data_IF_928168520454
#
_entry.id   IF_928168520454
#
_cell.length_a   1.000
_cell.length_b   1.000
_cell.length_c   1.000
_cell.angle_alpha   90.00
_cell.angle_beta   90.00
_cell.angle_gamma   90.00
#
_symmetry.space_group_name_H-M   'P 1'
#
loop_
_entity.id
_entity.type
_entity.pdbx_description
1 polymer ?
#
# COMPACT_ATOMS: atom_id res chain seq x y z
N UNK A 1 -23.36 -12.34 -5.96
CA UNK A 1 -23.08 -10.87 -5.89
C UNK A 1 -23.76 -10.02 -6.99
N UNK A 2 -24.93 -9.13 -7.42
CA UNK A 2 -25.16 -8.30 -8.39
C UNK A 2 -24.11 -7.36 -8.59
N UNK A 3 -23.68 -7.02 -9.46
CA UNK A 3 -22.66 -5.67 -9.71
C UNK A 3 -23.18 -4.27 -10.59
N UNK A 4 -24.69 -4.68 -10.72
CA UNK A 4 -25.19 -3.35 -11.26
C UNK A 4 -25.16 -2.08 -10.41
N UNK A 5 -25.06 -2.39 -8.99
CA UNK A 5 -24.87 -1.05 -8.55
C UNK A 5 -23.63 -0.79 -7.99
N UNK A 6 -21.98 -1.22 -8.53
CA UNK A 6 -21.08 -0.68 -8.28
C UNK A 6 -20.37 0.34 -9.54
N UNK A 7 -20.00 1.17 -9.33
CA UNK A 7 -19.34 2.04 -10.26
C UNK A 7 -17.77 2.28 -10.11
N UNK A 8 -17.13 2.57 -11.57
CA UNK A 8 -15.62 2.58 -11.42
C UNK A 8 -15.51 3.69 -10.05
N UNK A 9 -14.03 3.27 -9.52
CA UNK A 9 -13.95 4.03 -8.35
C UNK A 9 -12.48 4.45 -8.73
N UNK A 10 -11.22 3.08 -8.89
CA UNK A 10 -9.66 4.05 -9.15
C UNK A 10 -9.11 2.61 -9.40
N UNK A 11 -8.03 2.64 -10.23
CA UNK A 11 -7.40 1.57 -10.48
C UNK A 11 -6.14 1.83 -9.93
N UNK A 12 -5.12 0.03 -9.52
CA UNK A 12 -3.93 0.26 -9.13
C UNK A 12 -3.30 -0.44 -10.45
N UNK A 13 -2.47 -1.39 -9.94
CA UNK A 13 -1.21 -1.65 -10.92
C UNK A 13 -1.60 -3.34 -10.96
N UNK A 14 -2.46 -3.57 -10.27
CA UNK A 14 -2.88 -5.03 -9.98
C UNK A 14 -4.33 -5.30 -9.56
N UNK A 15 -5.05 -4.04 -9.24
CA UNK A 15 -6.57 -4.12 -9.22
C UNK A 15 -7.40 -3.18 -9.84
N UNK A 16 -8.74 -3.29 -9.56
CA UNK A 16 -9.34 -2.39 -9.76
C UNK A 16 -10.50 -2.09 -8.46
N UNK A 17 -10.79 -1.09 -7.99
CA UNK A 17 -11.71 -0.60 -7.20
C UNK A 17 -13.52 -0.22 -7.15
N UNK A 18 -13.78 -0.29 -7.11
CA UNK A 18 -15.51 0.00 -7.86
C UNK A 18 -16.34 0.19 -6.05
N UNK A 19 -16.89 1.22 -6.51
CA UNK A 19 -17.95 2.29 -5.39
C UNK A 19 -19.47 1.10 -5.40
N UNK A 20 -19.97 0.98 -3.99
CA UNK A 20 -21.02 0.79 -4.21
C UNK A 20 -22.31 2.00 -4.35
N UNK A 21 -23.00 2.01 -5.05
CA UNK A 21 -23.93 3.18 -5.13
C UNK A 21 -25.62 2.88 -5.17
N UNK A 22 -25.73 1.73 -4.49
CA UNK A 22 -27.18 1.50 -3.97
C UNK A 22 -27.82 1.50 -3.20
N UNK A 23 -28.84 1.05 -2.53
CA UNK A 23 -29.63 1.52 -1.94
C UNK A 23 -29.56 0.54 -0.27
N UNK A 24 -28.90 -0.79 -0.83
CA UNK A 24 -28.96 -1.79 0.54
C UNK A 24 -27.96 -1.66 1.46
N UNK A 25 -28.72 -0.84 3.01
CA UNK A 25 -27.70 -0.62 3.75
C UNK A 25 -26.45 -1.20 4.26
N UNK A 26 -26.04 -2.55 3.49
CA UNK A 26 -25.30 -3.44 4.47
C UNK A 26 -23.94 -3.26 3.58
N UNK A 27 -23.96 -2.32 2.68
CA UNK A 27 -23.32 -2.38 1.43
C UNK A 27 -22.85 -0.93 1.47
N UNK A 28 -23.63 -0.24 1.82
CA UNK A 28 -23.21 1.51 2.10
C UNK A 28 -21.74 1.71 2.54
N UNK A 29 -21.44 2.91 1.73
CA UNK A 29 -19.57 3.13 2.32
C UNK A 29 -18.72 1.81 2.39
N UNK A 30 -18.93 0.88 1.26
CA UNK A 30 -18.00 -0.27 0.63
C UNK A 30 -17.83 0.02 -0.58
N UNK A 31 -16.30 -0.66 -0.86
CA UNK A 31 -16.33 -0.85 -2.40
C UNK A 31 -15.77 -2.10 -2.64
N UNK A 32 -15.97 -2.17 -4.09
CA UNK A 32 -15.67 -4.05 -4.23
C UNK A 32 -14.48 -3.61 -4.97
N UNK A 33 -13.31 -4.60 -4.65
CA UNK A 33 -12.00 -4.96 -5.29
C UNK A 33 -12.05 -6.07 -5.88
N UNK A 34 -11.59 -5.62 -7.40
CA UNK A 34 -10.89 -6.75 -8.07
C UNK A 34 -10.37 -6.81 -8.71
N UNK A 35 -9.54 -8.13 -9.66
CA UNK A 35 -7.98 -7.95 -9.73
C UNK A 35 -7.77 -7.62 -11.17
N UNK A 36 -7.45 -7.09 -12.06
CA UNK A 36 -6.79 -6.68 -13.14
C UNK A 36 -6.48 -7.76 -13.96
N UNK A 37 -6.93 -8.10 -15.24
CA UNK A 37 -6.57 -9.03 -16.21
C UNK A 37 -4.42 -9.18 -15.81
N UNK A 38 -4.19 -10.53 -16.36
CA UNK A 38 -3.17 -10.70 -16.39
C UNK A 38 -2.19 -10.48 -14.75
N UNK A 39 -2.91 -11.21 -13.92
CA UNK A 39 -2.31 -11.37 -12.24
C UNK A 39 -2.21 -12.57 -12.19
N UNK A 40 -1.47 -13.16 -11.27
CA UNK A 40 -0.75 -14.32 -11.07
C UNK A 40 -1.78 -15.13 -10.65
N UNK A 41 -2.02 -14.70 -9.54
CA UNK A 41 -3.00 -15.06 -8.10
C UNK A 41 -4.34 -14.71 -8.19
N UNK A 42 -5.40 -15.49 -8.04
CA UNK A 42 -6.93 -15.62 -8.17
C UNK A 42 -6.84 -14.36 -6.77
N UNK A 43 -8.18 -14.01 -6.74
CA UNK A 43 -8.70 -12.88 -5.33
C UNK A 43 -8.98 -13.49 -4.33
N UNK A 44 -9.31 -15.20 -4.52
CA UNK A 44 -9.12 -15.90 -3.60
C UNK A 44 -7.95 -16.52 -2.55
N UNK A 45 -6.69 -16.90 -3.50
CA UNK A 45 -5.90 -17.02 -3.21
C UNK A 45 -4.92 -15.71 -2.21
N UNK A 46 -5.04 -14.53 -2.77
CA UNK A 46 -4.96 -13.32 -1.95
C UNK A 46 -5.70 -12.94 -0.97
N UNK A 47 -6.91 -13.14 -0.45
CA UNK A 47 -7.63 -13.19 0.66
C UNK A 47 -6.79 -14.21 1.81
N UNK A 48 -7.42 -15.04 1.34
CA UNK A 48 -6.31 -16.46 1.83
C UNK A 48 -5.02 -16.13 2.35
N UNK A 49 -3.71 -15.56 1.69
CA UNK A 49 -2.89 -14.84 1.64
C UNK A 49 -2.93 -13.43 3.05
N UNK A 50 -3.70 -12.90 2.87
CA UNK A 50 -3.65 -11.88 4.07
C UNK A 50 -3.94 -12.26 4.98
N UNK A 51 -4.81 -13.34 5.69
CA UNK A 51 -4.81 -13.93 6.92
C UNK A 51 -3.50 -14.74 7.20
N UNK A 52 -2.85 -15.08 6.95
CA UNK A 52 -1.71 -15.27 7.07
C UNK A 52 -0.76 -14.14 8.54
N UNK A 53 -1.24 -12.50 7.86
CA UNK A 53 -0.43 -11.61 8.91
C UNK A 53 -1.20 -11.41 10.28
N UNK A 54 -1.16 -12.34 11.27
CA UNK A 54 -1.93 -12.35 12.16
C UNK A 54 -1.62 -11.72 13.19
N UNK A 55 -0.44 -10.77 12.82
CA UNK A 55 0.21 -9.98 14.03
C UNK A 55 0.04 -7.84 13.45
N UNK A 56 -0.78 -8.17 12.10
CA UNK A 56 -1.59 -7.11 11.50
C UNK A 56 -3.21 -7.07 11.54
N UNK A 57 -3.09 -7.60 12.10
CA UNK A 57 -4.88 -8.17 11.96
C UNK A 57 -5.93 -7.18 12.47
N UNK A 58 -5.41 -6.53 13.42
CA UNK A 58 -6.15 -5.37 13.72
C UNK A 58 -5.84 -3.69 12.62
N UNK A 59 -5.14 -3.69 12.16
CA UNK A 59 -4.63 -2.73 11.36
C UNK A 59 -5.37 -2.93 9.54
N UNK A 60 -5.50 -4.12 9.49
CA UNK A 60 -5.81 -4.81 8.01
C UNK A 60 -7.52 -3.91 8.16
N UNK A 61 -7.59 -3.46 6.95
CA UNK A 61 -8.81 -2.84 6.30
C UNK A 61 -10.04 -3.97 6.56
N UNK A 62 -10.94 -3.57 6.93
CA UNK A 62 -12.23 -4.83 6.96
C UNK A 62 -12.57 -5.11 5.49
N UNK A 63 -12.20 -6.56 5.59
CA UNK A 63 -11.79 -7.25 3.92
C UNK A 63 -13.28 -8.62 3.91
N UNK A 64 -14.18 -8.73 3.18
CA UNK A 64 -14.47 -9.72 3.22
C UNK A 64 -14.51 -10.65 1.61
N UNK A 65 -14.56 -11.90 2.03
CA UNK A 65 -14.59 -12.41 0.01
C UNK A 65 -16.28 -12.34 -0.12
N UNK A 66 -16.28 -12.03 -1.46
CA UNK A 66 -17.68 -11.93 -1.90
C UNK A 66 -18.13 -13.35 -3.29
N UNK A 67 -18.84 -14.14 -3.16
CA UNK A 67 -18.59 -14.44 -4.43
C UNK A 67 -19.27 -13.98 -5.54
N UNK A 68 -19.23 -14.34 -6.87
CA UNK A 68 -20.11 -13.27 -8.07
C UNK A 68 -20.88 -14.00 -8.55
N UNK A 69 -21.61 -13.56 -9.09
CA UNK A 69 -21.88 -14.14 -9.89
C UNK A 69 -21.63 -14.39 -11.03
N UNK A 70 -21.84 -15.74 -12.48
CA UNK A 70 -21.21 -15.98 -13.46
C UNK A 70 -21.13 -14.80 -14.30
N UNK A 71 -20.02 -14.19 -15.37
CA UNK A 71 -19.99 -13.52 -15.98
C UNK A 71 -20.44 -11.51 -15.59
N UNK A 72 -20.81 -11.41 -14.09
CA UNK A 72 -20.96 -10.18 -13.88
C UNK A 72 -20.34 -9.38 -13.96
N UNK A 73 -18.93 -9.91 -13.83
CA UNK A 73 -17.21 -9.02 -13.76
C UNK A 73 -17.33 -8.56 -15.22
N UNK A 74 -17.73 -9.49 -16.85
CA UNK A 74 -17.95 -8.75 -17.84
C UNK A 74 -18.97 -7.45 -17.87
N UNK A 75 -19.79 -7.45 -17.05
CA UNK A 75 -20.58 -5.41 -16.78
C UNK A 75 -19.68 -4.61 -16.51
N UNK A 76 -18.91 -4.60 -15.78
CA UNK A 76 -17.68 -3.85 -15.23
C UNK A 76 -16.78 -3.85 -16.15
N UNK A 77 -16.47 -4.84 -17.41
CA UNK A 77 -15.45 -4.09 -18.16
C UNK A 77 -15.69 -3.23 -19.04
N UNK A 78 -14.62 -1.82 -18.70
CA UNK A 78 -15.32 -0.43 -20.16
C UNK A 78 -13.78 -0.11 -20.11
N UNK A 79 -13.55 0.42 -21.54
CA UNK A 79 -13.09 1.29 -21.92
C UNK A 79 -11.73 1.31 -21.45
N UNK A 80 -11.09 0.11 -21.77
CA UNK A 80 -9.74 -0.70 -21.86
C UNK A 80 -9.72 -1.15 -20.34
N UNK A 81 -10.84 -1.75 -19.32
CA UNK A 81 -10.35 -1.92 -18.39
C UNK A 81 -10.52 -3.88 -18.36
N UNK A 82 -10.07 -4.39 -18.32
CA UNK A 82 -10.11 -5.68 -18.40
C UNK A 82 -9.83 -6.75 -17.22
N UNK A 83 -10.60 -7.03 -16.80
CA UNK A 83 -10.32 -7.69 -15.02
C UNK A 83 -9.66 -9.51 -15.29
N UNK A 84 -9.56 -10.04 -14.28
CA UNK A 84 -9.19 -11.06 -14.15
C UNK A 84 -10.56 -11.79 -14.22
N UNK A 85 -11.07 -13.76 -14.76
CA UNK A 85 -12.23 -13.65 -14.74
C UNK A 85 -12.08 -14.64 -13.31
N UNK A 86 -11.76 -14.30 -12.01
CA UNK A 86 -12.15 -14.69 -10.90
C UNK A 86 -14.18 -14.88 -10.40
N UNK A 87 -14.12 -15.81 -9.54
CA UNK A 87 -15.13 -16.31 -9.53
C UNK A 87 -15.52 -15.51 -7.96
N UNK A 88 -14.30 -14.24 -7.52
CA UNK A 88 -14.70 -13.96 -6.62
C UNK A 88 -14.30 -12.39 -6.65
N UNK A 89 -14.73 -11.74 -5.74
CA UNK A 89 -14.05 -10.20 -4.80
C UNK A 89 -13.71 -9.95 -3.04
N UNK A 90 -13.35 -9.17 -3.79
CA UNK A 90 -13.17 -8.43 -2.15
C UNK A 90 -13.96 -7.38 -1.71
N UNK A 91 -14.87 -7.45 -1.23
CA UNK A 91 -15.67 -6.28 -0.16
C UNK A 91 -15.20 -5.93 0.72
N UNK A 92 -14.69 -4.58 0.93
CA UNK A 92 -13.92 -3.57 1.65
C UNK A 92 -14.25 -2.27 2.15
N UNK A 93 -14.36 -2.10 3.18
CA UNK A 93 -14.71 -0.33 3.61
C UNK A 93 -14.18 0.45 2.87
N UNK A 94 -15.09 1.32 2.38
CA UNK A 94 -14.29 2.53 2.24
C UNK A 94 -13.65 3.63 2.61
N UNK A 95 -11.78 3.49 2.20
CA UNK A 95 -11.50 5.02 3.31
C UNK A 95 -11.85 6.09 2.98
N UNK A 96 -12.25 6.42 1.17
CA UNK A 96 -12.33 7.53 0.74
C UNK A 96 -13.88 7.78 0.50
N UNK A 97 -14.30 7.98 2.16
CA UNK A 97 -16.29 7.85 2.19
C UNK A 97 -16.42 8.95 1.17
N UNK A 98 -15.64 9.86 0.74
CA UNK A 98 -16.70 11.55 0.01
C UNK A 98 -16.46 11.55 -1.40
N UNK A 99 -17.00 12.05 -2.31
CA UNK A 99 -16.55 12.72 -3.55
C UNK A 99 -15.83 13.87 -3.61
N UNK A 100 -16.17 14.65 -2.23
CA UNK A 100 -15.39 16.28 -2.01
C UNK A 100 -13.85 16.31 -1.38
N UNK A 101 -13.16 15.19 -2.13
CA UNK A 101 -11.71 15.03 -1.33
C UNK A 101 -10.59 15.81 -2.30
N UNK A 102 -10.11 16.85 -1.83
CA UNK A 102 -8.87 17.58 -2.40
C UNK A 102 -7.43 16.60 -2.22
N UNK A 103 -7.29 15.60 -2.90
CA UNK A 103 -6.05 15.36 -2.92
C UNK A 103 -4.62 15.85 -3.70
N UNK A 104 -3.78 15.53 -2.44
CA UNK A 104 -2.20 16.77 -2.14
C UNK A 104 -1.12 15.67 -2.29
N UNK A 105 -1.00 15.12 -3.42
CA UNK A 105 0.73 14.44 -3.31
C UNK A 105 1.46 15.38 -3.02
N UNK A 106 2.21 15.18 -1.97
CA UNK A 106 3.23 15.93 -1.08
C UNK A 106 4.57 15.10 -2.02
N UNK A 107 4.44 13.75 -2.31
CA UNK A 107 5.50 12.93 -3.18
C UNK A 107 4.81 11.80 -3.38
N UNK A 108 4.91 10.71 -4.34
CA UNK A 108 4.33 9.53 -4.50
C UNK A 108 4.47 8.53 -3.58
N UNK A 109 4.64 8.57 -2.39
CA UNK A 109 5.22 8.06 -1.09
C UNK A 109 3.96 8.38 -0.17
N UNK A 110 3.40 10.02 0.12
CA UNK A 110 2.80 10.51 0.84
C UNK A 110 2.25 11.76 -0.04
N UNK A 111 0.26 11.21 0.55
CA UNK A 111 -0.49 11.52 -0.50
C UNK A 111 -1.36 12.52 1.04
N UNK A 112 -1.99 13.54 1.02
CA UNK A 112 -2.96 14.23 2.09
C UNK A 112 -4.40 14.20 1.31
N UNK A 113 -5.41 13.84 1.76
CA UNK A 113 -6.73 13.68 1.52
C UNK A 113 -7.31 14.22 2.49
N UNK A 114 -8.07 15.23 1.81
CA UNK A 114 -8.64 16.55 2.39
C UNK A 114 -9.96 16.90 2.34
N UNK A 115 -10.64 16.18 2.90
CA UNK A 115 -12.08 16.23 3.02
C UNK A 115 -13.12 16.61 4.49
N UNK A 116 -14.01 15.90 4.44
CA UNK A 116 -14.61 15.75 5.81
C UNK A 116 -14.10 14.79 6.96
N UNK A 117 -13.01 14.10 6.26
CA UNK A 117 -12.29 13.23 6.63
C UNK A 117 -10.86 13.81 6.39
N UNK A 118 -9.84 14.13 7.18
CA UNK A 118 -8.25 14.17 6.70
C UNK A 118 -7.57 13.12 6.84
N UNK A 119 -6.82 12.78 5.45
CA UNK A 119 -6.09 10.85 5.78
C UNK A 119 -5.00 11.45 5.23
N UNK A 120 -4.19 10.74 5.77
CA UNK A 120 -2.93 10.39 5.50
C UNK A 120 -2.85 9.05 4.85
N UNK A 121 -2.21 9.38 3.49
CA UNK A 121 -2.15 7.89 2.79
C UNK A 121 -0.59 8.26 2.71
N UNK A 122 0.25 6.62 3.26
CA UNK A 122 1.60 6.36 3.23
C UNK A 122 2.09 4.97 2.69
N UNK A 123 3.46 4.75 1.75
CA UNK A 123 3.72 3.89 1.52
C UNK A 123 5.31 4.13 2.65
N UNK A 124 5.79 3.01 3.13
CA UNK A 124 6.48 3.39 3.92
C UNK A 124 7.54 2.58 3.78
N UNK A 125 7.25 1.74 2.26
CA UNK A 125 8.35 1.07 1.57
C UNK A 125 9.22 0.40 2.44
N UNK A 126 10.89 0.21 2.72
CA UNK A 126 11.71 0.05 3.20
C UNK A 126 11.92 0.08 4.61
N UNK A 127 11.47 -0.30 5.82
CA UNK A 127 11.24 -0.17 7.26
C UNK A 127 12.78 -0.97 7.53
N UNK A 128 13.72 -1.21 6.97
CA UNK A 128 14.85 -2.13 7.48
C UNK A 128 16.48 -0.73 6.95
N UNK A 129 16.57 -0.54 8.48
CA UNK A 129 17.87 0.13 7.84
C UNK A 129 19.48 -0.32 7.44
N UNK A 130 19.25 -1.45 7.69
CA UNK A 130 20.34 -2.00 7.05
C UNK A 130 21.86 -1.99 7.48
N UNK A 131 23.00 -2.02 6.82
CA UNK A 131 24.09 -1.95 7.16
C UNK A 131 24.77 -0.51 5.64
N UNK A 132 24.20 0.12 5.32
CA UNK A 132 24.21 0.91 4.05
C UNK A 132 24.58 2.47 4.31
N UNK A 133 25.00 3.23 4.02
CA UNK A 133 25.20 4.73 4.66
C UNK A 133 23.92 5.44 3.94
N UNK A 134 23.36 5.07 3.22
CA UNK A 134 22.06 5.52 2.45
C UNK A 134 20.70 4.34 2.03
N UNK A 135 19.73 4.39 2.82
CA UNK A 135 18.76 3.30 3.26
C UNK A 135 18.07 3.65 1.51
N UNK A 136 17.29 2.31 1.16
CA UNK A 136 17.33 1.66 -0.03
C UNK A 136 16.01 3.35 -0.42
N UNK A 137 15.62 3.52 0.25
CA UNK A 137 14.31 4.70 0.13
C UNK A 137 14.75 5.79 -0.55
N UNK A 138 15.76 6.44 -0.11
CA UNK A 138 16.42 7.66 -0.16
C UNK A 138 17.25 7.38 -1.56
N UNK A 139 18.16 6.45 -1.90
CA UNK A 139 19.00 5.99 -2.82
C UNK A 139 17.49 5.64 -3.83
N UNK A 140 16.57 5.19 -3.87
CA UNK A 140 15.99 5.27 -4.66
C UNK A 140 15.01 6.57 -5.35
N UNK A 141 14.52 7.32 -4.61
CA UNK A 141 13.94 8.76 -4.73
C UNK A 141 15.51 9.55 -5.45
N UNK A 142 16.35 9.38 -5.01
CA UNK A 142 17.64 10.17 -5.72
C UNK A 142 18.02 9.59 -7.01
N UNK A 143 18.00 8.26 -7.21
CA UNK A 143 17.72 7.56 -8.49
C UNK A 143 16.93 8.46 -9.41
N UNK A 144 16.02 8.80 -9.11
CA UNK A 144 14.67 9.37 -9.99
C UNK A 144 14.74 10.61 -10.21
N UNK A 145 15.32 11.43 -9.38
CA UNK A 145 15.48 12.96 -8.73
C UNK A 145 14.05 13.09 -8.78
N UNK A 146 13.73 12.74 -7.85
CA UNK A 146 12.52 12.90 -7.16
C UNK A 146 12.49 13.88 -5.84
N UNK A 147 11.78 14.56 -5.47
CA UNK A 147 11.70 15.47 -4.01
C UNK A 147 12.00 14.47 -3.08
N UNK A 148 12.99 14.59 -2.52
CA UNK A 148 12.87 13.53 -0.87
C UNK A 148 12.33 14.92 0.11
N UNK A 149 11.54 14.15 1.29
CA UNK A 149 10.87 14.95 2.11
C UNK A 149 11.87 14.62 3.06
N UNK A 150 11.38 13.33 3.65
CA UNK A 150 12.06 13.00 4.69
C UNK A 150 12.52 11.69 4.57
N UNK A 151 13.21 10.70 5.45
CA UNK A 151 13.12 9.12 5.35
C UNK A 151 12.22 8.73 6.46
N UNK A 152 11.59 7.16 5.89
CA UNK A 152 10.90 6.40 6.26
C UNK A 152 11.76 5.44 7.49
N UNK A 153 12.78 5.55 7.40
CA UNK A 153 13.45 5.13 8.70
C UNK A 153 13.01 5.91 9.98
N UNK A 154 12.76 7.33 9.61
CA UNK A 154 12.62 7.66 11.21
C UNK A 154 10.77 7.46 11.75
N UNK A 155 10.44 7.29 10.93
CA UNK A 155 8.93 6.45 11.63
C UNK A 155 8.97 5.12 12.82
N UNK A 156 10.57 4.70 13.32
CA UNK A 156 10.64 3.38 13.86
C UNK A 156 11.23 3.68 15.51
N UNK A 157 11.33 5.51 15.17
CA UNK A 157 11.18 6.00 17.19
C UNK A 157 11.15 7.01 17.29
N UNK A 158 10.45 7.66 18.06
CA UNK A 158 9.57 8.73 18.65
C UNK A 158 10.25 10.01 18.26
N UNK A 159 11.83 10.16 18.64
CA UNK A 159 12.05 11.41 17.90
C UNK A 159 12.44 11.14 16.51
N UNK A 160 12.43 10.55 15.59
CA UNK A 160 12.56 10.26 14.42
C UNK A 160 10.85 10.50 13.70
N UNK A 161 10.26 10.24 14.24
CA UNK A 161 8.47 10.77 14.07
C UNK A 161 8.23 11.78 14.07
N UNK A 162 8.61 12.67 15.21
CA UNK A 162 8.77 14.47 15.39
C UNK A 162 9.27 14.99 13.93
N UNK A 163 10.41 14.79 13.66
CA UNK A 163 11.39 14.89 12.86
C UNK A 163 10.88 14.60 11.04
N UNK A 164 10.14 13.39 11.17
CA UNK A 164 9.30 12.99 10.10
C UNK A 164 8.19 13.42 9.83
N UNK A 165 7.37 13.85 10.76
CA UNK A 165 5.99 14.80 11.02
C UNK A 165 6.24 16.03 10.40
N UNK A 166 7.23 16.31 11.14
CA UNK A 166 7.89 18.25 10.70
C UNK A 166 7.88 18.11 9.44
N UNK A 167 8.58 17.65 8.63
CA UNK A 167 8.94 17.56 7.31
C UNK A 167 7.91 17.80 6.37
N UNK A 168 7.06 16.40 6.80
CA UNK A 168 5.74 16.46 5.91
C UNK A 168 4.55 17.56 6.17
N UNK A 169 4.72 18.11 6.94
CA UNK A 169 3.54 19.15 7.79
C UNK A 169 4.07 20.44 6.82
N UNK A 170 5.21 20.99 6.88
CA UNK A 170 6.02 21.72 6.14
C UNK A 170 5.77 21.23 4.53
N UNK A 171 6.07 20.19 4.27
CA UNK A 171 6.10 20.91 3.35
C UNK A 171 4.33 20.58 2.61
N UNK A 172 3.50 20.12 3.30
CA UNK A 172 1.93 20.24 3.32
C UNK A 172 1.39 22.00 3.44
N UNK A 173 2.07 22.70 4.11
CA UNK A 173 2.20 23.93 4.53
C UNK A 173 2.46 24.54 2.66
N UNK A 174 4.04 24.48 2.38
CA UNK A 174 4.13 24.73 1.36
C UNK A 174 3.46 24.54 0.05
N UNK A 175 2.13 23.59 0.04
CA UNK A 175 1.22 23.69 -0.57
C UNK A 175 0.06 24.21 -0.55
N UNK A 176 -0.05 24.60 0.64
CA UNK A 176 -1.39 25.34 1.06
C UNK A 176 -2.11 24.29 1.49
N UNK A 177 -1.77 23.37 2.22
CA UNK A 177 -2.67 23.26 3.41
C UNK A 177 -3.02 23.87 4.24
N UNK A 178 -3.95 23.33 5.02
CA UNK A 178 -4.11 24.35 6.32
C UNK A 178 -2.88 23.29 7.44
N UNK A 179 -2.57 23.73 8.59
CA UNK A 179 -1.95 23.12 9.49
C UNK A 179 -2.36 21.69 9.81
N UNK A 180 -2.09 20.60 9.85
CA UNK A 180 -2.52 19.14 9.79
C UNK A 180 -1.84 18.56 11.44
N UNK A 181 -2.82 17.85 12.79
CA UNK A 181 -1.91 17.17 13.79
C UNK A 181 -1.58 15.94 13.11
N UNK A 182 -0.64 16.01 11.77
CA UNK A 182 -0.03 14.80 11.64
C UNK A 182 0.66 13.86 13.10
N UNK A 183 1.97 14.71 13.61
CA UNK A 183 2.30 14.02 14.66
C UNK A 183 1.87 13.60 15.99
N UNK A 184 0.83 13.34 16.07
CA UNK A 184 -0.45 12.76 17.00
C UNK A 184 -0.89 11.33 16.44
N UNK A 185 -1.57 12.01 15.67
CA UNK A 185 -1.91 10.21 14.46
C UNK A 185 -0.73 9.65 14.09
N UNK A 186 0.61 9.74 13.59
CA UNK A 186 1.32 8.92 13.32
C UNK A 186 2.35 8.04 14.52
N UNK A 187 2.25 9.18 15.58
CA UNK A 187 2.53 8.86 16.99
C UNK A 187 1.77 7.47 17.88
N UNK A 188 0.55 7.64 17.94
CA UNK A 188 -0.43 6.87 18.04
C UNK A 188 -0.31 5.60 17.03
N UNK A 189 0.41 5.28 16.14
CA UNK A 189 0.35 3.91 15.25
C UNK A 189 1.85 3.45 15.31
N UNK A 190 2.74 4.34 16.24
CA UNK A 190 4.01 3.96 16.05
C UNK A 190 4.38 2.39 15.65
N UNK A 191 3.32 1.46 17.07
CA UNK A 191 3.81 -0.26 17.07
C UNK A 191 3.23 -0.60 15.87
N UNK A 192 2.61 -0.01 14.68
CA UNK A 192 2.04 -0.31 13.20
C UNK A 192 3.65 -0.74 12.54
N UNK A 193 4.25 0.88 12.31
CA UNK A 193 5.61 0.57 11.87
C UNK A 193 6.72 0.33 12.62
N UNK A 194 6.52 -0.59 13.55
CA UNK A 194 7.80 -1.23 14.30
C UNK A 194 7.26 -2.73 13.64
N UNK A 195 5.97 -2.78 13.61
CA UNK A 195 5.24 -4.60 13.57
C UNK A 195 5.86 -4.66 12.18
N UNK A 196 5.71 -3.78 11.37
CA UNK A 196 6.34 -3.81 9.40
C UNK A 196 7.58 -4.15 9.59
N UNK A 197 8.20 -3.34 10.19
CA UNK A 197 9.56 -3.27 10.13
C UNK A 197 10.03 -4.58 10.61
N UNK A 198 9.63 -5.02 11.58
CA UNK A 198 9.91 -6.62 12.20
C UNK A 198 9.53 -7.79 11.34
N UNK A 199 8.96 -7.71 10.46
CA UNK A 199 8.06 -8.42 9.51
C UNK A 199 9.08 -8.51 8.38
N UNK A 200 9.24 -7.36 7.92
CA UNK A 200 10.60 -6.97 7.29
C UNK A 200 11.92 -7.75 7.41
N UNK A 201 12.54 -7.51 8.74
CA UNK A 201 13.39 -7.70 8.71
C UNK A 201 13.94 -9.47 9.15
N UNK A 202 12.74 -10.31 8.66
CA UNK A 202 12.76 -11.75 9.43
C UNK A 202 13.05 -12.25 7.93
N UNK A 203 13.52 -11.67 7.08
CA UNK A 203 14.40 -12.07 5.70
C UNK A 203 15.76 -11.47 5.77
N UNK A 204 16.78 -11.90 6.56
CA UNK A 204 18.07 -11.00 6.51
C UNK A 204 18.73 -10.92 4.84
N UNK A 205 19.61 -10.53 5.02
CA UNK A 205 20.47 -10.47 3.59
C UNK A 205 19.79 -10.23 2.47
N UNK A 206 18.67 -9.55 2.71
CA UNK A 206 17.70 -9.18 1.29
C UNK A 206 18.29 -8.86 0.13
N UNK A 207 19.15 -7.29 0.63
CA UNK A 207 20.08 -6.79 -0.22
C UNK A 207 20.73 -8.21 -1.26
N UNK A 208 21.26 -8.58 -0.77
CA UNK A 208 22.57 -9.61 -1.33
C UNK A 208 21.73 -10.78 -2.19
N UNK A 209 20.76 -11.00 -1.42
CA UNK A 209 19.83 -12.50 -2.05
C UNK A 209 19.12 -12.03 -3.42
N UNK A 210 18.47 -10.13 -3.41
CA UNK A 210 18.27 -9.47 -4.75
C UNK A 210 19.05 -9.39 -5.50
N UNK A 211 20.40 -9.26 -5.06
CA UNK A 211 21.34 -8.97 -6.29
C UNK A 211 21.90 -10.62 -7.01
N UNK A 212 21.76 -11.23 -6.33
CA UNK A 212 21.92 -13.08 -6.46
C UNK A 212 21.31 -13.62 -7.35
N UNK A 213 19.93 -13.26 -7.75
CA UNK A 213 18.87 -13.89 -8.35
C UNK A 213 19.10 -14.07 -9.53
N UNK A 214 19.03 -15.06 -10.13
CA UNK A 214 19.15 -15.78 -11.36
C UNK A 214 18.14 -15.77 -12.57
N UNK A 215 17.01 -16.37 -11.99
CA UNK A 215 15.37 -16.91 -12.30
C UNK A 215 14.62 -16.68 -11.13
N UNK A 216 13.18 -17.17 -11.74
CA UNK A 216 12.09 -17.52 -10.78
C UNK A 216 12.14 -18.27 -9.35
N UNK A 217 12.97 -19.42 -9.86
CA UNK A 217 12.94 -20.49 -9.01
C UNK A 217 14.42 -19.95 -7.78
N UNK A 218 15.04 -18.99 -7.94
CA UNK A 218 15.32 -18.42 -6.80
C UNK A 218 14.81 -17.52 -5.64
N UNK A 219 13.41 -17.11 -5.97
CA UNK A 219 12.21 -16.33 -5.14
C UNK A 219 11.32 -17.55 -4.28
N UNK A 220 12.41 -17.38 -2.93
CA UNK A 220 11.25 -18.40 -2.09
C UNK A 220 10.20 -17.56 -1.74
N UNK A 221 9.12 -18.00 -0.77
CA UNK A 221 8.02 -17.31 -0.04
C UNK A 221 8.17 -16.08 0.41
N UNK A 222 9.26 -16.90 1.58
CA UNK A 222 9.68 -15.25 2.42
C UNK A 222 10.34 -14.45 1.58
N UNK A 223 10.72 -14.29 1.05
CA UNK A 223 10.96 -13.09 -0.26
C UNK A 223 10.09 -12.40 -0.97
N UNK A 224 8.79 -13.27 -1.29
CA UNK A 224 7.76 -13.14 -1.70
C UNK A 224 6.91 -12.12 -0.61
N UNK A 225 6.78 -12.50 0.27
CA UNK A 225 6.15 -11.73 1.94
C UNK A 225 7.15 -10.71 1.93
N UNK A 226 8.12 -10.53 2.02
CA UNK A 226 9.16 -8.92 2.58
C UNK A 226 8.99 -8.38 1.42
N UNK A 227 8.66 -8.69 -0.13
CA UNK A 227 8.67 -7.50 -1.09
C UNK A 227 6.99 -7.16 -0.73
N UNK A 228 6.17 -7.95 -0.96
CA UNK A 228 4.93 -7.56 -0.23
C UNK A 228 5.02 -6.61 0.89
N UNK A 229 5.11 -6.79 1.21
CA UNK A 229 5.20 -5.62 3.21
C UNK A 229 5.98 -4.23 3.21
N UNK A 230 7.03 -4.67 2.08
CA UNK A 230 7.94 -3.18 1.15
C UNK A 230 6.55 -2.39 0.52
N UNK A 231 5.31 -2.64 0.01
CA UNK A 231 4.95 -2.02 -0.74
C UNK A 231 3.15 -1.57 -0.57
N UNK A 232 3.52 -2.34 1.33
CA UNK A 232 1.90 -2.03 1.49
C UNK A 232 1.47 -0.67 1.86
N UNK A 233 0.48 0.14 1.67
CA UNK A 233 -0.08 1.42 1.61
C UNK A 233 -0.69 1.47 3.44
N UNK A 234 -0.61 2.61 3.71
CA UNK A 234 -0.53 2.62 5.53
C UNK A 234 -2.15 4.28 5.11
N UNK A 235 -3.38 4.21 5.85
CA UNK A 235 -3.98 5.09 5.64
C UNK A 235 -4.02 5.89 7.14
N UNK A 236 -3.54 6.64 7.67
CA UNK A 236 -3.88 7.12 8.95
C UNK A 236 -5.12 8.23 8.67
N UNK A 237 -6.03 7.94 9.56
CA UNK A 237 -7.12 9.35 9.70
C UNK A 237 -6.60 10.25 10.56
N UNK A 238 -6.29 11.42 10.44
CA UNK A 238 -5.61 12.75 11.24
C UNK A 238 -6.24 12.77 12.16
N UNK A 239 -7.90 12.90 12.36
CA UNK A 239 -8.74 13.37 13.44
C UNK A 239 -9.22 12.07 14.40
N UNK A 240 -9.16 11.06 14.33
CA UNK A 240 -9.17 9.44 15.04
C UNK A 240 -7.93 8.75 15.90
N UNK A 241 -6.78 9.35 14.60
CA UNK A 241 -5.25 8.44 15.07
C UNK A 241 -5.79 6.90 14.77
N UNK A 242 -6.48 6.60 13.91
CA UNK A 242 -7.04 5.05 13.57
C UNK A 242 -6.19 5.01 12.11
N UNK A 243 -5.64 4.03 11.95
CA UNK A 243 -4.38 3.89 11.21
C UNK A 243 -5.81 2.33 10.50
N UNK A 244 -5.29 2.19 8.89
CA UNK A 244 -5.67 1.07 8.34
C UNK A 244 -4.77 0.65 7.36
N UNK A 245 -4.49 -0.70 7.46
CA UNK A 245 -3.40 -1.09 6.11
C UNK A 245 -4.12 -1.87 5.15
N UNK A 246 -3.86 -1.43 3.43
CA UNK A 246 -4.02 -2.36 2.46
C UNK A 246 -2.65 -2.64 1.89
N UNK A 247 -3.17 -3.09 0.34
CA UNK A 247 -2.25 -3.78 -0.58
C UNK A 247 -1.51 -4.59 -0.29
N UNK A 248 -1.77 -6.00 0.48
CA UNK A 248 -1.07 -6.66 0.90
C UNK A 248 -1.37 -7.95 0.23
N UNK A 249 -1.21 -7.87 -1.17
CA UNK A 249 -1.33 -8.41 -2.57
C UNK A 249 0.47 -9.09 -2.61
N UNK A 250 0.27 -10.18 -2.41
CA UNK A 250 1.08 -11.59 -2.70
C UNK A 250 1.93 -11.18 -3.77
N UNK A 251 2.98 -10.81 -3.57
CA UNK A 251 4.57 -10.63 -4.62
C UNK A 251 4.30 -11.62 -5.53
N UNK A 252 4.26 -11.75 -6.84
CA UNK A 252 4.69 -12.86 -7.34
C UNK A 252 6.58 -13.26 -7.74
N UNK A 253 7.05 -14.24 -7.84
CA UNK A 253 7.98 -15.00 -8.32
C UNK A 253 8.11 -14.11 -9.83
N UNK A 254 7.68 -14.21 -10.66
CA UNK A 254 8.27 -13.46 -12.17
C UNK A 254 8.55 -11.83 -11.97
N UNK A 255 8.43 -11.22 -10.96
CA UNK A 255 9.17 -10.21 -10.80
C UNK A 255 10.54 -10.55 -10.20
N UNK A 256 10.97 -11.34 -10.21
CA UNK A 256 12.59 -11.11 -9.68
C UNK A 256 13.57 -10.25 -10.50
N UNK A 257 13.53 -10.38 -11.75
CA UNK A 257 14.40 -9.28 -12.56
C UNK A 257 14.21 -8.68 -12.45
N UNK A 258 12.95 -7.59 -12.28
CA UNK A 258 12.80 -6.02 -11.81
C UNK A 258 13.12 -5.66 -10.84
N UNK A 259 13.27 -7.11 -9.64
CA UNK A 259 13.54 -6.57 -8.37
C UNK A 259 15.46 -6.60 -8.23
N UNK A 260 15.81 -7.60 -8.47
CA UNK A 260 17.75 -7.72 -9.57
C UNK A 260 17.84 -6.57 -9.76
N UNK A 261 17.62 -6.09 -10.95
CA UNK A 261 17.85 -5.07 -11.68
C UNK A 261 17.24 -3.37 -10.73
N UNK A 262 16.82 -3.50 -10.42
CA UNK A 262 16.51 -2.23 -9.57
C UNK A 262 17.48 -2.19 -8.28
N UNK A 263 17.82 -3.47 -7.58
CA UNK A 263 18.92 -4.18 -6.86
C UNK A 263 19.96 -2.99 -6.61
N UNK A 264 20.95 -4.00 -7.91
CA UNK A 264 21.89 -3.46 -8.41
C UNK A 264 21.90 -2.24 -9.06
N UNK A 265 20.91 -1.73 -9.75
CA UNK A 265 20.99 0.00 -10.30
C UNK A 265 21.29 1.18 -8.52
N UNK A 266 20.90 0.72 -7.55
CA UNK A 266 20.85 1.23 -6.13
C UNK A 266 22.11 1.19 -5.23
N UNK A 267 22.42 0.18 -5.69
CA UNK A 267 23.88 -0.56 -4.92
C UNK A 267 25.25 0.68 -4.88
N UNK A 268 24.92 1.33 -5.90
CA UNK A 268 26.05 2.61 -5.94
C UNK A 268 25.73 3.71 -4.93
N UNK A 269 24.46 3.83 -5.02
CA UNK A 269 23.93 5.17 -4.28
C UNK A 269 23.75 4.95 -2.18
N UNK A 270 23.93 3.40 -2.39
CA UNK A 270 23.70 2.87 -0.76
C UNK A 270 24.99 2.95 -0.08
N UNK A 271 26.27 2.72 -0.58
CA UNK A 271 27.58 2.48 -0.04
C UNK A 271 28.09 3.77 0.07
#
# INVERSE_FOLDING_TARGET
MELDFFSYFRKGSANAVFRYEGKDPQLAGTVLRLRLAGQDYTTQEIYEYMHQFSSLKRWIIPTKLVELEPGAIHKLEKDGLKLKPDTHGLLMDNVFEESDCREIALNKHIILSLGARRLLELKPKWLDPGSNRTCRNCAHLLSKGEKFIVCPLQLLTTDGIHKWCEAVEHEALNRGCPYLPIEDAVQANILLFQTLASIQARYPNVHQKLMSLESEVDVDEQLCETMTMRDVTVFIDLDSSKALLCDLDRKSPRKWQKWRDREIALNKLMQ
#
